data_IF_519782823703
#
_entry.id   IF_519782823703
#
_cell.length_a   1.000
_cell.length_b   1.000
_cell.length_c   1.000
_cell.angle_alpha   90.00
_cell.angle_beta   90.00
_cell.angle_gamma   90.00
#
_symmetry.space_group_name_H-M   'P 1'
#
loop_
_entity.id
_entity.type
_entity.pdbx_description
1 polymer ?
#
# COMPACT_ATOMS: atom_id res chain seq x y z
N UNK A 1 2.10 -10.79 14.07
CA UNK A 1 2.24 -11.20 12.57
C UNK A 1 3.50 -10.16 12.62
N UNK A 2 4.34 -11.05 12.57
CA UNK A 2 5.92 -10.01 12.89
C UNK A 2 5.99 -9.66 11.20
N UNK A 3 6.42 -8.46 10.56
CA UNK A 3 6.76 -8.09 9.29
C UNK A 3 7.82 -7.79 8.79
N UNK A 4 8.50 -8.59 8.07
CA UNK A 4 10.04 -8.28 7.54
C UNK A 4 9.98 -6.92 7.15
N UNK A 5 10.86 -6.12 7.33
CA UNK A 5 11.00 -4.79 6.81
C UNK A 5 12.67 -4.69 6.71
N UNK A 6 12.47 -4.00 5.03
CA UNK A 6 13.68 -3.99 4.58
C UNK A 6 13.91 -2.27 5.26
N UNK A 7 14.93 -1.88 5.39
CA UNK A 7 14.72 -0.68 5.93
C UNK A 7 16.29 0.04 5.26
N UNK A 8 16.29 0.54 4.81
CA UNK A 8 17.54 1.05 4.13
C UNK A 8 18.38 2.22 4.63
N UNK A 9 19.46 2.50 5.74
CA UNK A 9 19.95 3.14 6.61
C UNK A 9 21.29 3.48 5.84
N UNK A 10 21.94 4.81 5.71
CA UNK A 10 23.23 5.37 5.79
C UNK A 10 24.21 4.88 7.27
N UNK A 11 24.24 3.96 7.59
CA UNK A 11 25.19 3.50 8.58
C UNK A 11 26.06 4.33 9.27
N UNK A 12 26.55 5.50 8.93
CA UNK A 12 26.66 6.42 9.66
C UNK A 12 26.23 7.36 10.82
N UNK A 13 24.84 7.25 10.73
CA UNK A 13 23.80 7.88 11.36
C UNK A 13 22.93 7.16 12.38
N UNK A 14 23.68 5.93 12.49
CA UNK A 14 22.38 5.23 13.37
C UNK A 14 23.60 3.92 13.76
N UNK A 15 23.25 3.79 15.03
CA UNK A 15 23.68 2.10 15.82
C UNK A 15 22.32 1.49 15.83
N UNK A 16 22.90 -0.19 15.84
CA UNK A 16 22.18 -1.33 15.49
C UNK A 16 21.17 -1.37 16.46
N UNK A 17 21.24 -0.60 17.75
CA UNK A 17 19.92 -0.36 18.58
C UNK A 17 18.91 0.78 17.65
N UNK A 18 19.41 1.81 17.87
CA UNK A 18 18.54 2.78 17.04
C UNK A 18 18.01 2.26 15.83
N UNK A 19 18.49 1.52 15.29
CA UNK A 19 18.09 0.89 13.74
C UNK A 19 17.25 0.18 14.15
N UNK A 20 17.20 -0.66 14.72
CA UNK A 20 15.91 -1.82 15.31
C UNK A 20 14.87 -1.11 16.41
N UNK A 21 15.37 -0.19 16.87
CA UNK A 21 14.13 0.81 17.65
C UNK A 21 13.52 1.48 16.30
N UNK A 22 14.12 2.35 15.29
CA UNK A 22 13.55 2.88 14.32
C UNK A 22 12.19 1.63 13.89
N UNK A 23 13.04 0.14 12.91
CA UNK A 23 12.06 -0.66 12.69
C UNK A 23 10.97 -1.05 13.53
N UNK A 24 11.03 -0.88 14.39
CA UNK A 24 9.81 -1.44 15.70
C UNK A 24 8.97 -0.50 15.52
N UNK A 25 9.12 0.84 15.46
CA UNK A 25 8.01 2.49 15.02
C UNK A 25 7.63 2.03 14.24
N UNK A 26 7.97 2.25 12.78
CA UNK A 26 7.60 1.68 11.48
C UNK A 26 6.53 0.80 11.69
N UNK A 27 7.13 -0.79 12.25
CA UNK A 27 6.59 -1.65 12.38
C UNK A 27 4.95 -1.24 12.86
N UNK A 28 4.95 -0.86 14.19
CA UNK A 28 4.01 -0.22 14.91
C UNK A 28 2.98 0.74 13.98
N UNK A 29 3.62 1.85 13.14
CA UNK A 29 2.13 2.66 12.65
C UNK A 29 2.28 2.21 10.96
N UNK A 30 2.73 1.79 10.44
CA UNK A 30 2.36 1.12 9.45
C UNK A 30 1.78 -0.43 9.24
N UNK A 31 1.60 -1.29 10.06
CA UNK A 31 1.60 -2.61 10.01
C UNK A 31 -0.06 -2.47 10.13
N UNK A 32 -0.97 -1.32 10.80
CA UNK A 32 -2.79 -1.22 10.95
C UNK A 32 -3.56 -1.01 9.30
N UNK A 33 -2.13 -0.35 8.69
CA UNK A 33 -2.92 0.58 7.52
C UNK A 33 -1.95 -0.06 6.02
N UNK A 34 -1.40 -1.01 6.60
CA UNK A 34 -1.12 -1.29 5.06
C UNK A 34 -1.64 -2.79 5.22
N UNK A 35 -2.59 -2.51 4.74
CA UNK A 35 -3.83 -3.65 4.41
C UNK A 35 -4.91 -3.28 3.24
N UNK A 36 -5.42 -4.14 2.71
CA UNK A 36 -6.45 -4.12 1.76
C UNK A 36 -7.33 -3.42 1.90
N UNK A 37 -8.07 -3.29 2.97
CA UNK A 37 -8.99 -2.67 3.52
C UNK A 37 -8.74 -0.82 3.31
N UNK A 38 -7.55 -0.73 4.33
CA UNK A 38 -7.12 0.68 4.04
C UNK A 38 -6.92 1.23 2.66
N UNK A 39 -5.99 0.25 1.57
CA UNK A 39 -5.57 0.74 0.12
C UNK A 39 -7.18 1.03 -0.25
N UNK A 40 -7.90 0.10 -0.41
CA UNK A 40 -9.30 0.62 -1.09
C UNK A 40 -10.24 1.65 -0.50
N UNK A 41 -9.80 1.99 0.48
CA UNK A 41 -10.91 3.42 1.13
C UNK A 41 -9.80 4.53 0.25
N UNK A 42 -8.83 3.95 0.52
CA UNK A 42 -7.70 5.52 0.22
C UNK A 42 -7.40 5.72 -1.32
N UNK A 43 -7.61 4.61 -2.39
CA UNK A 43 -7.81 4.71 -3.78
C UNK A 43 -8.94 4.77 -4.50
N UNK A 44 -9.10 4.77 -5.95
CA UNK A 44 -9.84 4.43 -6.53
C UNK A 44 -9.65 3.80 -8.01
N UNK A 45 -10.29 3.38 -8.76
CA UNK A 45 -10.05 2.96 -9.76
C UNK A 45 -10.18 3.50 -11.41
N UNK A 46 -9.25 4.27 -12.45
CA UNK A 46 -10.25 4.80 -13.55
C UNK A 46 -9.63 3.79 -14.38
N UNK A 47 -10.78 3.40 -14.88
CA UNK A 47 -11.38 1.91 -15.79
C UNK A 47 -11.48 2.39 -17.13
N UNK A 48 -10.35 2.93 -18.60
CA UNK A 48 -10.65 3.59 -19.66
C UNK A 48 -11.47 3.02 -20.54
N UNK A 49 -10.55 1.59 -20.54
CA UNK A 49 -12.39 0.86 -21.24
C UNK A 49 -13.47 0.55 -21.17
N UNK A 50 -13.85 1.07 -19.89
CA UNK A 50 -15.27 1.68 -19.54
C UNK A 50 -15.97 2.87 -19.27
N UNK A 51 -14.96 3.76 -19.75
CA UNK A 51 -15.22 4.96 -18.95
C UNK A 51 -15.79 5.52 -17.89
N UNK A 52 -15.10 4.96 -16.82
CA UNK A 52 -15.61 5.31 -15.50
C UNK A 52 -14.69 4.92 -14.02
N UNK A 53 -15.16 5.54 -13.43
CA UNK A 53 -13.91 5.73 -12.31
C UNK A 53 -14.87 4.75 -11.17
N UNK A 54 -14.32 3.93 -10.15
CA UNK A 54 -14.72 2.86 -9.47
C UNK A 54 -14.11 3.03 -7.80
N UNK A 55 -15.10 3.36 -7.08
CA UNK A 55 -14.75 4.01 -5.92
C UNK A 55 -15.09 3.00 -4.60
N UNK A 56 -16.46 2.27 -4.97
CA UNK A 56 -16.61 0.74 -4.51
C UNK A 56 -15.80 -0.02 -4.12
N UNK A 57 -15.21 -0.08 -2.28
CA UNK A 57 -13.81 -0.68 -2.22
C UNK A 57 -13.85 -2.23 -2.48
N UNK A 58 -15.27 -3.13 -2.43
CA UNK A 58 -15.28 -4.32 -2.73
C UNK A 58 -14.91 -4.23 -4.22
N UNK A 59 -15.54 -3.34 -5.10
CA UNK A 59 -14.94 -3.77 -6.60
C UNK A 59 -13.78 -2.99 -6.94
N UNK A 60 -13.34 -2.33 -6.29
CA UNK A 60 -11.85 -1.87 -5.90
C UNK A 60 -10.70 -3.20 -6.62
N UNK A 61 -11.08 -3.74 -5.01
CA UNK A 61 -10.39 -4.82 -4.50
C UNK A 61 -10.70 -5.90 -5.37
N UNK A 62 -11.75 -6.25 -6.05
CA UNK A 62 -12.02 -7.38 -7.03
C UNK A 62 -10.96 -7.29 -8.11
N UNK A 63 -11.23 -5.46 -9.10
CA UNK A 63 -10.41 -5.36 -10.45
C UNK A 63 -9.17 -5.80 -10.11
N UNK A 64 -8.61 -5.09 -8.83
CA UNK A 64 -6.96 -5.44 -8.97
C UNK A 64 -7.07 -7.01 -8.20
N UNK A 65 -7.38 -7.71 -8.16
CA UNK A 65 -7.51 -9.34 -7.53
C UNK A 65 -7.15 -10.12 -8.94
N UNK A 66 -8.84 -9.80 -9.75
CA UNK A 66 -8.78 -10.40 -10.65
C UNK A 66 -8.37 -10.37 -12.11
N UNK A 67 -8.15 -9.29 -12.32
CA UNK A 67 -7.26 -8.71 -13.23
C UNK A 67 -6.26 -7.69 -13.36
N UNK A 68 -5.14 -8.13 -12.51
CA UNK A 68 -3.51 -7.18 -12.15
C UNK A 68 -2.75 -6.84 -13.64
N UNK A 69 -3.28 -7.05 -14.22
CA UNK A 69 -2.61 -6.85 -15.46
C UNK A 69 -3.13 -6.34 -17.08
N UNK A 70 -4.51 -6.22 -16.54
CA UNK A 70 -5.59 -5.37 -17.73
C UNK A 70 -5.34 -4.08 -17.95
N UNK A 71 -4.60 -4.23 -19.46
CA UNK A 71 -4.45 -3.06 -20.30
C UNK A 71 -5.70 -1.98 -19.75
N UNK A 72 -4.91 -0.62 -20.12
CA UNK A 72 -5.69 0.54 -19.42
C UNK A 72 -6.68 0.92 -18.24
N UNK A 73 -6.46 -0.02 -17.25
CA UNK A 73 -6.96 0.52 -15.70
C UNK A 73 -5.64 1.34 -15.02
N UNK A 74 -5.95 2.16 -14.06
CA UNK A 74 -5.06 3.48 -13.35
C UNK A 74 -5.82 3.04 -12.13
N UNK A 75 -4.62 2.84 -11.22
CA UNK A 75 -5.54 3.12 -9.51
C UNK A 75 -4.38 4.59 -9.30
N UNK A 76 -5.74 5.12 -9.04
CA UNK A 76 -5.86 6.65 -8.30
C UNK A 76 -5.84 7.05 -6.97
N UNK A 77 -4.70 7.39 -6.13
CA UNK A 77 -4.89 7.81 -4.71
C UNK A 77 -5.73 8.96 -5.15
N UNK A 78 -6.67 9.00 -4.06
CA UNK A 78 -7.97 10.27 -3.38
C UNK A 78 -7.01 11.48 -2.86
N UNK A 79 -5.71 11.59 -2.14
CA UNK A 79 -4.78 12.14 -1.28
C UNK A 79 -4.56 13.15 -2.64
#
# INVERSE_FOLDING_TARGET
MNRDLLVLTKQEFLTEAQAASVVAGLNKILGPVENWAAFCVANEIIDINKHKIVTKTHLVKQILQDKPNKAFIFICNKN
#
